data_IF_608284108081
#
_entry.id   IF_608284108081
#
_cell.length_a   1.000
_cell.length_b   1.000
_cell.length_c   1.000
_cell.angle_alpha   90.00
_cell.angle_beta   90.00
_cell.angle_gamma   90.00
#
_symmetry.space_group_name_H-M   'P 1'
#
loop_
_entity.id
_entity.type
_entity.pdbx_description
1 polymer ?
#
# COMPACT_ATOMS: atom_id res chain seq x y z
N UNK A 1 -12.04 17.35 -1.69
CA UNK A 1 -12.32 16.62 -1.18
C UNK A 1 -13.21 15.20 -1.81
N UNK A 2 -14.34 15.27 -2.64
CA UNK A 2 -15.13 14.33 -3.12
C UNK A 2 -14.08 13.99 -4.28
N UNK A 3 -13.58 14.48 -5.22
CA UNK A 3 -13.05 14.73 -6.01
C UNK A 3 -11.46 13.49 -6.00
N UNK A 4 -10.88 13.82 -5.23
CA UNK A 4 -9.54 13.12 -4.18
C UNK A 4 -9.89 11.97 -3.80
N UNK A 5 -10.98 11.50 -3.03
CA UNK A 5 -11.52 10.10 -2.80
C UNK A 5 -11.86 9.66 -3.74
N UNK A 6 -12.09 9.82 -4.94
CA UNK A 6 -12.77 9.29 -6.23
C UNK A 6 -11.72 9.02 -6.62
N UNK A 7 -10.30 9.54 -6.85
CA UNK A 7 -9.19 9.05 -7.50
C UNK A 7 -8.73 8.14 -6.83
N UNK A 8 -7.99 8.68 -5.39
CA UNK A 8 -7.79 7.16 -4.85
C UNK A 8 -8.82 6.21 -4.62
N UNK A 9 -9.44 5.58 -4.66
CA UNK A 9 -10.32 4.50 -4.83
C UNK A 9 -10.45 3.94 -6.31
N UNK A 10 -10.26 5.10 -7.53
CA UNK A 10 -9.87 4.49 -8.91
C UNK A 10 -8.10 3.92 -9.18
N UNK A 11 -7.53 4.49 -7.82
CA UNK A 11 -5.79 3.81 -8.02
C UNK A 11 -5.96 2.75 -7.11
N UNK A 12 -6.91 2.46 -6.20
CA UNK A 12 -6.66 1.62 -5.61
C UNK A 12 -7.46 0.12 -6.06
N UNK A 13 -8.52 0.79 -7.12
CA UNK A 13 -8.93 -0.56 -8.66
C UNK A 13 -7.66 -1.35 -9.60
N UNK A 14 -7.38 -0.07 -9.60
CA UNK A 14 -5.74 -0.33 -10.90
C UNK A 14 -4.93 -1.31 -9.70
N UNK A 15 -4.73 -0.61 -8.54
CA UNK A 15 -3.33 -1.54 -8.17
C UNK A 15 -3.91 -3.21 -7.88
N UNK A 16 -5.45 -3.04 -7.54
CA UNK A 16 -6.08 -4.52 -6.93
C UNK A 16 -5.53 -5.31 -7.91
N UNK A 17 -6.52 -5.07 -9.55
CA UNK A 17 -6.37 -5.87 -11.18
C UNK A 17 -5.12 -6.23 -10.92
N UNK A 18 -4.13 -4.89 -10.88
CA UNK A 18 -2.85 -5.05 -11.21
C UNK A 18 -1.84 -6.71 -10.52
N UNK A 19 -2.20 -6.10 -9.14
CA UNK A 19 -2.12 -7.48 -8.13
C UNK A 19 -2.42 -8.58 -8.61
N UNK A 20 -3.87 -8.76 -8.62
CA UNK A 20 -4.83 -10.56 -9.16
C UNK A 20 -3.71 -10.66 -10.49
N UNK A 21 -3.49 -10.08 -11.68
CA UNK A 21 -2.33 -10.34 -12.58
C UNK A 21 -1.35 -10.55 -12.59
N UNK A 22 -0.68 -10.30 -11.64
CA UNK A 22 1.12 -10.48 -11.49
C UNK A 22 0.97 -11.59 -10.75
N UNK A 23 -0.09 -11.85 -9.74
CA UNK A 23 0.23 -13.47 -8.74
C UNK A 23 -0.18 -14.57 -9.80
N UNK A 24 -0.50 -14.49 -10.85
CA UNK A 24 -0.59 -15.86 -12.18
C UNK A 24 0.17 -15.86 -12.84
N UNK A 25 1.82 -14.89 -12.65
CA UNK A 25 2.85 -15.02 -13.78
C UNK A 25 3.70 -15.76 -12.70
N UNK A 26 4.70 -16.72 -13.04
CA UNK A 26 5.90 -16.95 -12.65
C UNK A 26 7.54 -16.24 -12.23
N UNK A 27 7.86 -16.22 -11.46
CA UNK A 27 9.01 -15.42 -11.46
C UNK A 27 9.42 -15.33 -9.41
N UNK A 28 10.30 -15.14 -9.52
CA UNK A 28 11.17 -15.46 -8.42
C UNK A 28 11.25 -14.08 -7.24
N UNK A 29 11.00 -13.06 -7.99
CA UNK A 29 10.65 -11.68 -7.21
C UNK A 29 9.12 -11.35 -7.45
N UNK A 30 7.98 -11.78 -7.66
CA UNK A 30 6.76 -11.86 -7.58
C UNK A 30 6.10 -11.56 -6.39
N UNK A 31 6.67 -12.37 -5.27
CA UNK A 31 6.44 -12.19 -3.65
C UNK A 31 6.28 -10.64 -3.38
N UNK A 32 7.89 -10.28 -3.49
CA UNK A 32 8.48 -9.01 -3.44
C UNK A 32 7.37 -8.17 -4.29
N UNK A 33 7.07 -7.94 -5.45
CA UNK A 33 6.33 -7.07 -6.02
C UNK A 33 5.01 -6.58 -5.54
N UNK A 34 3.82 -8.36 -5.45
CA UNK A 34 2.90 -8.13 -4.03
C UNK A 34 3.11 -7.45 -3.32
N UNK A 35 4.17 -7.70 -2.20
CA UNK A 35 4.69 -7.22 -1.22
C UNK A 35 4.78 -5.46 -0.97
N UNK A 36 4.88 -4.91 -2.05
CA UNK A 36 5.21 -3.33 -2.64
C UNK A 36 3.82 -3.16 -2.87
N UNK A 37 3.10 -3.35 -3.71
CA UNK A 37 1.58 -3.16 -4.46
C UNK A 37 1.06 -2.82 -3.15
N UNK A 38 1.09 -4.52 -1.88
CA UNK A 38 0.32 -4.46 -0.49
C UNK A 38 0.58 -3.26 0.04
N UNK A 39 1.48 -2.84 0.46
CA UNK A 39 2.40 -1.28 0.94
C UNK A 39 1.86 -0.12 0.69
N UNK A 40 1.56 -0.30 -0.75
CA UNK A 40 0.92 1.02 -1.31
C UNK A 40 -0.50 1.04 -1.47
N UNK A 41 -0.97 0.32 -1.41
CA UNK A 41 -2.53 0.19 -1.33
C UNK A 41 -3.33 0.39 0.47
N UNK A 42 -2.23 -0.08 0.84
CA UNK A 42 -2.38 0.45 2.55
C UNK A 42 -2.40 1.60 2.71
N UNK A 43 -0.94 2.51 2.09
CA UNK A 43 -0.40 3.76 1.99
C UNK A 43 -1.85 4.83 1.63
N UNK A 44 -2.17 4.30 0.40
CA UNK A 44 -3.40 4.91 -0.09
C UNK A 44 -4.74 4.95 0.89
N UNK A 45 -5.15 3.63 1.81
CA UNK A 45 -5.87 3.79 2.65
C UNK A 45 -5.69 4.56 3.99
N UNK A 46 -4.65 4.47 4.14
CA UNK A 46 -4.27 4.83 5.52
C UNK A 46 -4.32 6.61 5.36
N UNK A 47 -3.74 7.16 4.30
CA UNK A 47 -3.69 8.62 4.14
C UNK A 47 -4.96 9.07 3.83
N UNK A 48 -5.70 8.84 3.20
CA UNK A 48 -6.74 8.82 2.29
C UNK A 48 -8.16 8.84 3.31
N UNK A 49 -8.51 7.57 3.45
CA UNK A 49 -9.00 7.47 4.45
C UNK A 49 -9.66 6.79 5.80
N UNK A 50 -8.34 6.93 6.21
CA UNK A 50 -8.25 7.30 7.55
C UNK A 50 -8.30 8.23 8.26
N UNK A 51 -8.05 9.37 7.31
CA UNK A 51 -7.91 10.66 7.31
C UNK A 51 -6.51 11.56 7.97
N UNK A 52 -5.37 10.05 7.95
CA UNK A 52 -4.23 10.79 8.13
C UNK A 52 -3.32 11.62 7.53
N UNK A 53 -4.04 12.51 6.54
CA UNK A 53 -3.58 13.61 5.95
C UNK A 53 -3.61 14.92 6.36
N UNK A 54 -4.68 14.74 7.65
CA UNK A 54 -4.65 15.96 8.06
C UNK A 54 -4.18 15.79 9.38
N UNK A 55 -3.81 14.69 10.15
CA UNK A 55 -3.57 13.97 11.47
C UNK A 55 -1.87 14.65 11.20
N UNK A 56 -1.19 14.75 12.89
CA UNK A 56 0.27 15.07 13.37
C UNK A 56 1.13 14.76 12.31
N UNK A 57 2.12 15.15 12.25
CA UNK A 57 3.57 14.55 11.51
C UNK A 57 3.90 13.21 12.20
N UNK A 58 3.80 13.27 13.97
CA UNK A 58 4.07 12.09 14.65
C UNK A 58 3.06 10.98 13.86
N UNK A 59 1.98 11.10 13.85
CA UNK A 59 1.04 9.71 13.69
C UNK A 59 1.42 9.17 11.80
N UNK A 60 1.47 10.40 11.11
CA UNK A 60 1.91 10.03 9.65
C UNK A 60 3.34 9.30 9.75
N UNK A 61 4.24 9.82 10.65
CA UNK A 61 5.88 9.03 11.10
C UNK A 61 5.15 7.83 11.67
N UNK A 62 4.80 7.35 12.27
CA UNK A 62 3.86 5.86 13.10
C UNK A 62 3.47 5.05 11.86
N UNK A 63 3.08 5.27 11.17
CA UNK A 63 2.12 4.92 9.88
C UNK A 63 3.69 4.67 8.89
N UNK A 64 4.07 5.36 8.39
CA UNK A 64 5.60 4.89 7.44
C UNK A 64 6.48 3.81 8.23
N UNK A 65 6.32 4.18 9.55
CA UNK A 65 7.31 3.40 10.30
C UNK A 65 7.14 2.06 10.31
N UNK A 66 5.71 1.90 10.41
CA UNK A 66 5.00 0.59 10.53
C UNK A 66 4.96 -0.45 9.02
N UNK A 67 4.82 0.50 8.27
CA UNK A 67 5.12 -0.19 6.65
C UNK A 67 6.10 -0.24 6.20
N UNK A 68 7.56 0.40 6.81
CA UNK A 68 9.10 -0.52 6.81
C UNK A 68 9.28 -1.36 7.25
N UNK A 69 8.94 -1.08 9.00
CA UNK A 69 9.22 -2.23 9.63
C UNK A 69 8.35 -3.49 9.02
N UNK A 70 7.14 -3.60 8.42
CA UNK A 70 5.83 -4.68 8.16
C UNK A 70 6.85 -5.29 6.76
N UNK A 71 7.32 -4.42 5.86
CA UNK A 71 7.94 -4.72 4.55
C UNK A 71 9.26 -5.90 5.04
N UNK A 72 9.94 -4.92 5.61
CA UNK A 72 11.59 -5.56 6.20
C UNK A 72 11.07 -7.07 6.43
N UNK A 73 10.53 -6.88 7.75
CA UNK A 73 9.93 -8.90 8.21
C UNK A 73 9.71 -9.27 7.34
N UNK A 74 8.08 -8.60 6.25
CA UNK A 74 7.82 -9.93 5.63
C UNK A 74 8.93 -10.25 4.66
N UNK A 75 10.20 -9.28 4.02
CA UNK A 75 11.06 -9.84 3.38
C UNK A 75 12.32 -10.59 3.74
N UNK A 76 11.91 -10.58 4.71
CA UNK A 76 13.19 -12.18 5.91
C UNK A 76 12.42 -13.48 5.44
N UNK A 77 11.33 -13.33 5.42
CA UNK A 77 10.12 -14.93 5.74
C UNK A 77 10.53 -15.25 4.14
N UNK A 78 10.07 -14.32 3.04
CA UNK A 78 9.70 -14.67 1.54
C UNK A 78 11.47 -15.03 1.11
#
# INVERSE_FOLDING_TARGET
MKTTISLTWLILIVLTITSAYISNLQGTYIAFVILILAALKFLGIAFQFMELKKAHVFWKGIIIGFVVIFIGIISVVI
#
